data_IF_572576405421
#
_entry.id   IF_572576405421
#
_cell.length_a   1.000
_cell.length_b   1.000
_cell.length_c   1.000
_cell.angle_alpha   90.00
_cell.angle_beta   90.00
_cell.angle_gamma   90.00
#
_symmetry.space_group_name_H-M   'P 1'
#
loop_
_entity.id
_entity.type
_entity.pdbx_description
1 polymer ?
#
# COMPACT_ATOMS: atom_id res chain seq x y z
N UNK A 1 -15.01 24.84 12.18
CA UNK A 1 -14.64 23.76 12.52
C UNK A 1 -15.22 22.52 11.72
N UNK A 2 -16.52 22.41 11.76
CA UNK A 2 -17.09 21.58 11.02
C UNK A 2 -16.71 21.44 9.74
N UNK A 3 -16.09 22.07 8.52
CA UNK A 3 -15.44 22.14 7.21
C UNK A 3 -14.09 21.31 7.44
N UNK A 4 -13.68 21.78 8.43
CA UNK A 4 -11.84 21.07 8.24
C UNK A 4 -12.29 19.83 8.99
N UNK A 5 -13.21 19.23 9.23
CA UNK A 5 -13.38 17.52 9.95
C UNK A 5 -13.94 17.24 8.80
N UNK A 6 -14.67 17.46 8.00
CA UNK A 6 -14.67 17.11 6.61
C UNK A 6 -14.04 16.70 5.62
N UNK A 7 -12.97 17.90 5.49
CA UNK A 7 -11.66 17.82 4.57
C UNK A 7 -10.71 16.86 4.81
N UNK A 8 -10.63 16.75 6.38
CA UNK A 8 -10.00 15.95 6.24
C UNK A 8 -10.34 14.34 6.60
N UNK A 9 -11.57 14.11 7.36
CA UNK A 9 -12.06 12.93 6.75
C UNK A 9 -12.28 12.61 5.26
N UNK A 10 -12.44 13.33 4.37
CA UNK A 10 -12.36 13.22 2.90
C UNK A 10 -10.94 13.01 2.28
N UNK A 11 -9.76 13.64 3.06
CA UNK A 11 -8.40 13.49 2.77
C UNK A 11 -7.96 12.14 2.88
N UNK A 12 -8.29 11.26 4.02
CA UNK A 12 -8.01 10.29 4.88
C UNK A 12 -8.52 9.08 3.71
N UNK A 13 -9.68 9.23 2.54
CA UNK A 13 -9.95 8.64 2.05
C UNK A 13 -9.13 8.34 0.35
N UNK A 14 -8.57 9.20 0.37
CA UNK A 14 -7.68 9.45 -0.68
C UNK A 14 -7.02 8.06 -0.29
N UNK A 15 -6.84 7.62 -2.15
CA UNK A 15 -5.92 6.48 -2.18
C UNK A 15 -4.45 6.70 -2.28
N UNK A 16 -3.77 5.96 -1.37
CA UNK A 16 -2.00 6.27 -1.28
C UNK A 16 -1.76 5.24 -2.23
N UNK A 17 -1.36 6.19 -3.81
CA UNK A 17 -0.56 5.45 -4.73
C UNK A 17 0.87 5.27 -4.39
N UNK A 18 1.29 3.78 -4.33
CA UNK A 18 2.96 3.34 -4.25
C UNK A 18 2.96 3.19 -2.87
N UNK A 19 2.85 2.12 -2.28
CA UNK A 19 4.05 1.67 -1.21
C UNK A 19 4.18 0.30 -1.80
N UNK A 20 5.43 0.16 -2.23
CA UNK A 20 5.52 -1.37 -2.81
C UNK A 20 5.28 -1.72 -3.32
N UNK A 21 4.96 -3.00 -3.70
CA UNK A 21 3.61 -3.85 -4.66
C UNK A 21 2.73 -3.49 -4.77
N UNK A 22 1.94 -3.11 -3.56
CA UNK A 22 0.88 -2.99 -3.43
C UNK A 22 -0.19 -1.81 -3.80
N UNK A 23 -1.19 -2.20 -4.88
CA UNK A 23 -1.83 -1.22 -6.04
C UNK A 23 -2.91 -1.03 -4.94
N UNK A 24 -4.08 0.10 -5.03
CA UNK A 24 -5.03 0.60 -4.67
C UNK A 24 -5.55 0.52 -3.53
N UNK A 25 -4.56 1.05 -2.28
CA UNK A 25 -4.41 1.04 -0.72
C UNK A 25 -4.92 2.14 -0.37
N UNK A 26 -6.24 2.43 0.81
CA UNK A 26 -6.67 4.03 1.09
C UNK A 26 -5.65 4.05 2.22
N UNK A 27 -5.79 5.77 2.56
CA UNK A 27 -4.40 6.03 4.08
C UNK A 27 -5.26 4.88 5.43
N UNK A 28 -5.82 4.81 5.70
CA UNK A 28 -5.92 3.66 6.50
C UNK A 28 -5.45 2.05 6.84
N UNK A 29 -5.68 1.97 5.32
CA UNK A 29 -5.21 0.87 5.14
C UNK A 29 -3.52 0.72 4.76
N UNK A 30 -3.42 2.24 4.35
CA UNK A 30 -1.59 2.06 4.78
C UNK A 30 -0.74 1.99 5.88
N UNK A 31 -1.60 3.21 7.07
CA UNK A 31 -1.65 3.03 8.06
C UNK A 31 -0.99 1.58 8.34
N UNK A 32 -2.32 0.82 8.53
CA UNK A 32 -2.17 0.24 9.26
C UNK A 32 -1.41 -1.67 9.00
N UNK A 33 -0.76 -1.21 7.60
CA UNK A 33 0.18 -2.05 6.99
C UNK A 33 1.69 -1.89 7.40
N UNK A 34 1.63 -0.27 8.47
CA UNK A 34 2.59 0.18 8.49
C UNK A 34 3.39 0.37 10.28
N UNK A 35 2.68 -0.26 10.56
CA UNK A 35 2.33 -0.54 12.21
C UNK A 35 2.52 -1.74 12.43
N UNK A 36 3.06 -2.41 14.04
CA UNK A 36 3.06 -3.22 14.43
C UNK A 36 2.02 -4.31 14.89
N UNK A 37 0.94 -3.22 14.45
CA UNK A 37 -0.79 -4.44 14.34
C UNK A 37 -0.66 -4.83 12.99
N UNK A 38 -0.03 -4.76 11.73
CA UNK A 38 0.02 -4.89 10.97
C UNK A 38 0.21 -6.35 10.46
N UNK A 39 -0.13 -6.82 9.09
CA UNK A 39 -0.30 -8.24 8.65
C UNK A 39 1.32 -8.56 8.78
N UNK A 40 1.54 -10.02 9.39
CA UNK A 40 2.93 -10.35 9.51
C UNK A 40 3.49 -10.71 8.13
N UNK A 41 4.75 -9.68 8.15
CA UNK A 41 5.35 -9.52 7.05
C UNK A 41 5.98 -11.02 6.72
N UNK A 42 5.50 -11.42 5.53
CA UNK A 42 6.13 -13.19 5.06
C UNK A 42 7.36 -12.34 4.58
N UNK A 43 8.42 -13.39 4.54
CA UNK A 43 9.61 -13.38 4.04
C UNK A 43 10.04 -14.30 2.71
N UNK A 44 10.07 -13.62 1.61
CA UNK A 44 10.11 -13.68 0.67
C UNK A 44 11.59 -14.29 -0.20
N UNK A 45 12.18 -15.42 -0.45
CA UNK A 45 13.31 -15.92 -0.96
C UNK A 45 13.75 -14.70 -2.01
N UNK A 46 14.79 -14.21 -1.94
CA UNK A 46 15.54 -13.53 -3.05
C UNK A 46 15.44 -13.59 -4.45
N UNK A 47 15.47 -15.10 -4.75
CA UNK A 47 15.24 -15.62 -5.84
C UNK A 47 13.58 -15.54 -6.14
N UNK A 48 12.48 -15.62 -4.82
CA UNK A 48 11.19 -15.27 -5.67
C UNK A 48 10.61 -14.18 -5.79
N UNK A 49 11.70 -13.07 -4.79
CA UNK A 49 11.92 -11.79 -4.85
C UNK A 49 11.76 -11.23 -6.94
N UNK A 50 12.99 -11.83 -6.74
CA UNK A 50 13.39 -11.22 -8.59
C UNK A 50 12.39 -11.90 -9.09
N UNK A 51 12.07 -12.98 -9.27
CA UNK A 51 10.73 -13.75 -10.15
C UNK A 51 9.38 -13.18 -10.48
N UNK A 52 8.87 -12.36 -9.00
CA UNK A 52 8.01 -11.88 -8.97
C UNK A 52 8.15 -10.38 -10.02
N UNK A 53 8.81 -9.89 -9.20
CA UNK A 53 9.41 -8.39 -9.91
C UNK A 53 9.65 -8.82 -11.71
N UNK A 54 10.38 -9.77 -12.07
CA UNK A 54 10.06 -10.14 -13.23
C UNK A 54 8.93 -10.19 -14.15
N UNK A 55 8.00 -10.83 -13.73
CA UNK A 55 6.66 -11.38 -14.06
C UNK A 55 5.92 -10.23 -13.94
N UNK A 56 6.21 -9.01 -13.04
CA UNK A 56 5.28 -7.62 -12.84
C UNK A 56 5.50 -6.62 -13.96
N UNK A 57 7.29 -6.58 -14.02
CA UNK A 57 8.04 -6.09 -15.14
C UNK A 57 7.45 -6.43 -16.76
N UNK A 58 7.92 -7.66 -16.65
CA UNK A 58 7.00 -8.40 -17.93
C UNK A 58 5.54 -7.96 -18.76
N UNK A 59 5.09 -7.73 -17.66
CA UNK A 59 3.31 -7.46 -17.60
C UNK A 59 3.32 -5.88 -17.99
N UNK A 60 4.20 -5.16 -18.14
CA UNK A 60 4.25 -4.02 -18.43
C UNK A 60 4.67 -3.42 -20.53
N UNK A 61 4.08 -4.61 -21.09
CA UNK A 61 4.47 -4.46 -22.54
C UNK A 61 3.15 -4.61 -23.38
#
# INVERSE_FOLDING_TARGET
>A
MKGTIVILGAASLVPVWRSGGRKNMTFWGWIWNHTVFGPRVEYVPEEDYTAELCKVAGRIR
#
